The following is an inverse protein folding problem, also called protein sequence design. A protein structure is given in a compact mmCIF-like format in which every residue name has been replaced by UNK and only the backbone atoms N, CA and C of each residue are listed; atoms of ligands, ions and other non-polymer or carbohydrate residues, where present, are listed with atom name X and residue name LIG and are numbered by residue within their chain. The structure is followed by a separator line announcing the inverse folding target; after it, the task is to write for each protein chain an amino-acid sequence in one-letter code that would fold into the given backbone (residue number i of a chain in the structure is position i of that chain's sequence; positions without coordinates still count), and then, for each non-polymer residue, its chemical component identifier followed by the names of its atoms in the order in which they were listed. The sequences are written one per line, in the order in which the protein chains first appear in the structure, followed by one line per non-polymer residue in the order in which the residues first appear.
data_IF_811952309382
#
_entry.id   IF_811952309382
#
_cell.length_a   1.000
_cell.length_b   1.000
_cell.length_c   1.000
_cell.angle_alpha   90.00
_cell.angle_beta   90.00
_cell.angle_gamma   90.00
#
_symmetry.space_group_name_H-M   'P 1'
#
loop_
_entity.id
_entity.type
_entity.pdbx_description
1 polymer ?
#
# COMPACT_ATOMS: atom_id res chain seq x y z
N UNK A 1 15.32 -11.95 -36.72
CA UNK A 1 14.80 -12.77 -35.46
C UNK A 1 16.04 -12.26 -34.57
N UNK A 2 16.18 -12.09 -33.16
CA UNK A 2 16.95 -11.73 -32.58
C UNK A 2 17.16 -10.25 -31.13
N UNK A 3 16.40 -9.12 -31.26
CA UNK A 3 16.62 -8.43 -30.52
C UNK A 3 14.90 -7.97 -30.03
N UNK A 4 14.09 -8.94 -29.49
CA UNK A 4 13.14 -8.45 -29.01
C UNK A 4 12.77 -9.53 -27.45
N UNK A 5 13.74 -10.34 -27.36
CA UNK A 5 13.67 -11.78 -26.16
C UNK A 5 14.61 -11.04 -24.71
N UNK A 6 15.12 -9.78 -25.24
CA UNK A 6 16.25 -10.07 -24.48
C UNK A 6 15.54 -8.42 -23.15
N UNK A 7 14.59 -7.89 -23.31
CA UNK A 7 13.81 -6.66 -22.23
C UNK A 7 13.11 -7.46 -21.05
N UNK A 8 12.20 -8.71 -21.81
CA UNK A 8 10.97 -9.10 -21.00
C UNK A 8 11.15 -10.26 -20.22
N UNK A 9 12.39 -10.24 -20.12
CA UNK A 9 13.81 -11.47 -19.23
C UNK A 9 13.66 -10.71 -17.85
N UNK A 10 13.80 -9.58 -18.02
CA UNK A 10 14.90 -8.35 -16.98
C UNK A 10 13.38 -7.95 -16.38
N UNK A 11 12.49 -7.68 -17.13
CA UNK A 11 11.39 -6.94 -16.02
C UNK A 11 10.13 -8.52 -15.70
N UNK A 12 10.32 -9.51 -15.58
CA UNK A 12 9.89 -10.57 -15.08
C UNK A 12 10.88 -11.15 -13.97
N UNK A 13 12.21 -11.37 -14.12
CA UNK A 13 12.91 -11.37 -13.06
C UNK A 13 12.75 -9.82 -12.20
N UNK A 14 12.59 -8.67 -12.67
CA UNK A 14 12.17 -8.09 -11.44
C UNK A 14 10.97 -7.98 -10.71
N UNK A 15 10.11 -8.54 -11.14
CA UNK A 15 8.88 -8.64 -11.10
C UNK A 15 8.57 -9.68 -9.84
N UNK A 16 9.40 -10.84 -10.46
CA UNK A 16 9.48 -11.99 -9.22
C UNK A 16 10.19 -11.64 -8.48
N UNK A 17 11.53 -11.01 -8.38
CA UNK A 17 12.16 -10.67 -7.68
C UNK A 17 11.32 -9.47 -6.03
N UNK A 18 10.88 -8.73 -6.59
CA UNK A 18 9.98 -7.96 -5.71
C UNK A 18 8.79 -8.73 -5.32
N UNK A 19 8.54 -9.89 -6.25
CA UNK A 19 6.91 -10.63 -5.39
C UNK A 19 7.83 -11.57 -4.33
N UNK A 20 9.26 -11.84 -4.35
CA UNK A 20 10.12 -12.91 -3.55
C UNK A 20 10.58 -11.93 -2.12
N UNK A 21 10.75 -10.67 -2.61
CA UNK A 21 10.57 -9.76 -1.50
C UNK A 21 9.53 -9.42 -0.45
N UNK A 22 8.66 -9.33 -1.23
CA UNK A 22 7.35 -9.35 -0.68
C UNK A 22 7.22 -10.48 -0.08
N UNK A 23 7.34 -11.54 -0.01
CA UNK A 23 7.20 -12.64 0.47
C UNK A 23 8.49 -12.78 1.71
N UNK A 24 9.54 -12.21 1.87
CA UNK A 24 10.37 -12.23 2.90
C UNK A 24 10.43 -10.97 4.18
N UNK A 25 9.53 -9.86 3.77
CA UNK A 25 9.05 -9.19 4.15
C UNK A 25 7.64 -9.59 5.43
N UNK A 26 7.30 -10.72 5.37
CA UNK A 26 6.64 -11.55 6.40
C UNK A 26 7.63 -12.08 7.83
N UNK A 27 9.00 -11.89 8.02
CA UNK A 27 9.28 -11.36 9.35
C UNK A 27 9.06 -10.39 9.99
N UNK A 28 8.26 -10.79 10.89
CA UNK A 28 7.27 -10.34 11.80
C UNK A 28 8.21 -9.23 12.39
N UNK A 29 8.95 -8.55 12.22
CA UNK A 29 9.85 -7.44 13.62
C UNK A 29 10.86 -5.95 12.59
N UNK A 30 10.58 -5.62 11.37
CA UNK A 30 11.35 -4.77 10.80
C UNK A 30 10.24 -3.59 9.80
N UNK A 31 9.46 -2.98 10.76
CA UNK A 31 8.92 -1.96 10.08
C UNK A 31 8.30 -0.87 11.50
N UNK A 32 9.22 -0.57 12.38
CA UNK A 32 9.19 0.46 12.77
C UNK A 32 9.90 2.04 12.55
N UNK A 33 9.02 2.60 11.56
CA UNK A 33 9.11 3.92 11.96
C UNK A 33 10.19 4.57 12.85
N UNK A 34 11.51 5.13 12.83
CA UNK A 34 12.44 5.76 13.56
C UNK A 34 11.47 6.61 14.46
N UNK A 35 10.74 7.33 14.14
CA UNK A 35 9.70 8.54 14.40
C UNK A 35 8.73 8.10 15.63
N UNK A 36 9.11 6.36 15.88
CA UNK A 36 8.40 5.88 16.46
C UNK A 36 8.86 5.58 18.24
N UNK A 37 10.13 6.11 18.13
CA UNK A 37 11.31 5.43 19.18
C UNK A 37 10.61 6.45 20.19
N UNK A 38 10.06 5.85 21.03
CA UNK A 38 9.72 6.81 22.62
C UNK A 38 7.83 6.31 22.76
N UNK A 39 7.34 5.81 21.80
CA UNK A 39 5.64 5.81 21.76
C UNK A 39 5.24 4.93 23.16
N UNK A 40 4.34 4.30 23.31
CA UNK A 40 3.56 3.74 24.36
C UNK A 40 3.29 2.34 24.02
N UNK A 41 4.16 1.59 24.62
CA UNK A 41 4.33 0.36 23.78
C UNK A 41 3.50 -0.31 23.36
N UNK A 42 1.86 0.10 24.37
CA UNK A 42 0.73 -0.38 24.31
C UNK A 42 -0.08 -0.33 22.83
N UNK A 43 0.10 0.82 22.53
CA UNK A 43 -0.79 1.63 21.03
C UNK A 43 -0.23 0.72 20.32
N UNK A 44 1.11 0.51 20.02
CA UNK A 44 2.06 -0.13 18.95
C UNK A 44 1.36 -1.36 18.71
N UNK A 45 1.22 -2.42 20.19
CA UNK A 45 0.18 -3.86 20.03
C UNK A 45 -0.79 -3.78 20.09
N UNK A 46 -1.42 -2.58 19.96
CA UNK A 46 -3.11 -2.76 19.42
C UNK A 46 -2.89 -2.52 18.04
N UNK A 47 -2.01 -1.42 17.57
CA UNK A 47 -2.39 -1.72 15.96
C UNK A 47 -1.81 -2.82 15.19
N UNK A 48 -1.09 -3.23 15.73
CA UNK A 48 -0.05 -4.70 15.40
C UNK A 48 -1.60 -5.51 15.05
N UNK A 49 -1.83 -5.87 16.49
CA UNK A 49 -3.41 -6.35 16.58
C UNK A 49 -4.28 -6.50 15.98
N UNK A 50 -4.91 -4.98 15.95
CA UNK A 50 -5.89 -4.56 14.50
C UNK A 50 -5.75 -5.05 12.80
N UNK A 51 -4.40 -4.78 12.60
CA UNK A 51 -3.61 -5.29 11.46
C UNK A 51 -3.79 -6.65 11.03
N UNK A 52 -3.53 -6.98 12.24
CA UNK A 52 -3.76 -8.74 12.16
C UNK A 52 -4.90 -9.62 12.17
N UNK A 53 -5.98 -8.67 12.68
CA UNK A 53 -7.23 -8.74 12.85
C UNK A 53 -7.83 -9.86 10.83
N UNK A 54 -8.17 -11.63 11.32
CA UNK A 54 -8.72 -11.80 10.18
C UNK A 54 -9.59 -10.87 8.62
N UNK A 55 -10.61 -10.19 9.25
CA UNK A 55 -10.45 -9.17 8.48
C UNK A 55 -10.04 -8.24 7.58
N UNK A 56 -9.35 -7.32 8.56
CA UNK A 56 -8.74 -6.45 7.45
C UNK A 56 -7.09 -6.94 6.99
N UNK A 57 -7.30 -8.45 7.42
CA UNK A 57 -5.78 -8.99 6.71
C UNK A 57 -6.83 -9.38 5.37
N UNK A 58 -7.88 -9.97 4.98
CA UNK A 58 -8.64 -10.25 3.97
C UNK A 58 -8.51 -9.22 3.20
N UNK A 59 -9.43 -7.95 3.57
CA UNK A 59 -9.51 -6.70 2.97
C UNK A 59 -8.09 -6.50 2.30
N UNK A 60 -6.91 -6.51 3.23
CA UNK A 60 -6.02 -6.01 2.48
C UNK A 60 -5.34 -6.93 1.26
N UNK A 61 -5.62 -8.27 1.49
CA UNK A 61 -5.06 -9.31 0.15
C UNK A 61 -5.69 -8.75 -0.60
N UNK A 62 -7.79 -8.50 -0.71
CA UNK A 62 -8.28 -8.37 -2.02
C UNK A 62 -7.79 -7.17 -2.55
N UNK A 63 -7.94 -5.82 -1.77
CA UNK A 63 -7.25 -4.66 -2.50
C UNK A 63 -5.88 -4.75 -3.09
N UNK A 64 -4.98 -5.26 -2.39
CA UNK A 64 -3.84 -5.63 -3.59
C UNK A 64 -3.65 -6.80 -4.91
N UNK A 65 -4.80 -7.28 -4.71
CA UNK A 65 -5.16 -8.79 -5.39
C UNK A 65 -5.56 -7.84 -6.84
N UNK A 66 -6.71 -6.73 -6.15
CA UNK A 66 -7.13 -6.23 -7.82
C UNK A 66 -6.48 -5.50 -8.09
N UNK A 67 -5.37 -4.28 -7.21
CA UNK A 67 -4.55 -3.92 -7.92
C UNK A 67 -3.49 -4.42 -8.53
N UNK A 68 -3.01 -5.81 -8.67
CA UNK A 68 -2.60 -6.50 -8.97
C UNK A 68 -2.98 -6.70 -10.53
N UNK A 69 -4.26 -7.17 -10.35
CA UNK A 69 -5.27 -7.68 -11.30
C UNK A 69 -4.51 -6.65 -12.83
N UNK A 70 -4.84 -5.40 -12.98
CA UNK A 70 -3.94 -4.21 -13.86
C UNK A 70 -3.38 -3.46 -13.46
N UNK A 71 -2.04 -3.79 -13.33
CA UNK A 71 -0.62 -2.63 -12.88
C UNK A 71 -0.78 -1.77 -14.01
N UNK A 72 -0.94 -0.28 -13.26
CA UNK A 72 -1.00 0.94 -14.36
C UNK A 72 0.09 1.55 -14.24
N UNK A 73 0.40 2.55 -15.22
CA UNK A 73 1.71 3.25 -15.48
C UNK A 73 1.67 4.29 -14.40
N UNK A 74 3.18 4.75 -14.61
CA UNK A 74 3.00 6.04 -13.67
C UNK A 74 2.50 6.96 -13.68
N UNK A 75 1.01 8.26 -13.15
CA UNK A 75 0.58 9.12 -13.80
C UNK A 75 -0.59 8.50 -14.53
N UNK A 76 -1.04 7.54 -14.63
CA UNK A 76 -2.11 6.98 -15.47
C UNK A 76 -3.05 5.79 -14.56
N UNK A 77 -2.72 5.84 -13.70
CA UNK A 77 -3.39 5.20 -12.39
C UNK A 77 -4.68 5.40 -12.39
N UNK A 78 -5.99 5.05 -13.09
CA UNK A 78 -7.04 5.75 -12.84
C UNK A 78 -7.73 5.16 -11.99
N UNK A 79 -7.60 3.92 -12.28
CA UNK A 79 -8.45 2.12 -11.99
C UNK A 79 -8.29 2.30 -10.14
N UNK A 80 -6.64 2.12 -10.14
CA UNK A 80 -6.25 2.23 -8.34
C UNK A 80 -6.63 3.90 -8.11
N UNK A 81 -6.49 4.62 -8.54
CA UNK A 81 -7.21 5.94 -8.34
C UNK A 81 -8.62 6.08 -7.67
N UNK A 82 -9.46 5.16 -8.49
CA UNK A 82 -10.68 5.05 -8.00
C UNK A 82 -10.82 4.22 -7.07
N UNK A 83 -10.23 3.02 -6.92
CA UNK A 83 -10.25 2.05 -5.80
C UNK A 83 -10.01 2.82 -4.90
N UNK A 84 -9.17 3.18 -4.12
CA UNK A 84 -8.88 4.09 -3.39
C UNK A 84 -9.98 4.91 -2.97
N UNK A 85 -10.41 5.89 -3.69
CA UNK A 85 -10.97 7.25 -3.12
C UNK A 85 -12.38 6.17 -2.83
N UNK A 86 -12.69 4.86 -3.39
CA UNK A 86 -14.03 4.15 -3.05
C UNK A 86 -14.08 3.32 -1.67
N UNK A 87 -12.85 2.95 -1.08
CA UNK A 87 -12.42 2.41 0.21
C UNK A 87 -12.40 3.78 1.50
N UNK A 88 -11.92 5.00 0.79
CA UNK A 88 -12.03 5.92 1.90
C UNK A 88 -13.07 6.52 2.18
N UNK A 89 -14.11 6.31 0.84
CA UNK A 89 -15.99 6.40 0.80
C UNK A 89 -16.52 5.83 1.93
N UNK A 90 -15.75 4.22 1.72
CA UNK A 90 -16.71 3.26 2.37
C UNK A 90 -16.24 3.68 4.42
N UNK A 91 -14.86 3.89 4.43
CA UNK A 91 -14.34 4.47 5.92
C UNK A 91 -15.07 5.91 6.86
N UNK A 92 -15.39 7.05 5.71
CA UNK A 92 -16.20 7.88 5.71
C UNK A 92 -14.78 9.27 5.68
N UNK A 93 -13.73 8.51 5.23
CA UNK A 93 -12.51 9.90 5.50
C UNK A 93 -12.73 11.06 3.81
N UNK A 94 -12.40 11.75 4.74
CA UNK A 94 -12.29 12.61 3.63
C UNK A 94 -11.60 13.16 3.10
N UNK A 95 -11.03 13.34 1.38
CA UNK A 95 -9.76 13.50 0.93
C UNK A 95 -9.78 14.43 -0.46
N UNK A 96 -8.41 14.25 -0.71
CA UNK A 96 -8.49 16.25 -1.53
C UNK A 96 -8.15 15.20 -3.04
N UNK A 97 -8.78 15.24 -4.41
CA UNK A 97 -8.49 14.81 -5.22
C UNK A 97 -8.85 15.60 -6.73
N UNK A 98 -8.48 16.38 -7.45
CA UNK A 98 -7.02 15.55 -7.94
C UNK A 98 -5.65 16.14 -7.77
N UNK A 99 -5.18 15.41 -7.31
CA UNK A 99 -3.77 15.80 -7.18
C UNK A 99 -2.41 15.60 -8.20
N UNK A 100 -1.84 16.02 -8.81
CA UNK A 100 -0.70 15.27 -9.61
C UNK A 100 -1.67 14.15 -10.59
N UNK A 101 -2.72 14.47 -11.27
CA UNK A 101 -3.73 13.73 -12.18
C UNK A 101 -4.41 12.86 -11.46
N UNK A 102 -3.58 11.61 -10.94
CA UNK A 102 -4.57 10.50 -10.02
C UNK A 102 -3.95 10.39 -8.83
N UNK A 103 -3.35 10.90 -8.45
CA UNK A 103 -2.99 11.32 -6.51
C UNK A 103 -4.12 11.79 -5.69
N UNK A 104 -3.99 11.02 -4.97
CA UNK A 104 -4.97 11.07 -3.53
C UNK A 104 -4.71 11.71 -2.52
N UNK A 105 -4.85 12.83 -1.39
CA UNK A 105 -4.48 13.02 -0.17
C UNK A 105 -5.78 12.94 0.37
N UNK A 106 -5.31 12.15 1.71
CA UNK A 106 -6.36 12.02 3.02
C UNK A 106 -6.18 12.46 4.24
N UNK A 107 -6.61 12.66 4.91
CA UNK A 107 -6.34 13.39 6.07
C UNK A 107 -6.98 12.17 7.35
N UNK A 108 -6.94 11.91 8.17
CA UNK A 108 -6.66 11.68 9.43
C UNK A 108 -6.79 12.04 10.93
N UNK A 109 -7.42 12.15 11.42
CA UNK A 109 -6.68 12.88 12.84
C UNK A 109 -7.53 14.85 12.72
N UNK A 110 -6.55 15.17 13.98
CA UNK A 110 -7.17 17.10 13.87
C UNK A 110 -6.27 17.84 13.10
N UNK A 111 -4.83 17.27 12.41
CA UNK A 111 -3.99 18.29 11.51
C UNK A 111 -2.89 18.77 12.45
N UNK A 112 -2.86 18.52 14.12
CA UNK A 112 -2.32 18.73 14.82
C UNK A 112 -0.94 17.63 14.51
N UNK A 113 0.22 18.16 15.41
CA UNK A 113 1.52 16.81 15.35
C UNK A 113 0.56 15.85 16.83
N UNK A 114 0.80 14.36 16.28
CA UNK A 114 0.54 13.53 17.75
C UNK A 114 1.26 14.17 19.18
N UNK A 115 0.26 14.10 19.86
CA UNK A 115 1.34 14.65 21.59
C UNK A 115 2.25 13.32 21.96
#
# INVERSE_FOLDING_TARGET
MGLFQDRLGVLIIVVSAALSLFMQLADGDVCLNPFLHGRNSSLVSYAKELANEPETVEWMVNIRREIHKNPELAFEEFDTSSLIRLELDKMGIEYRWPVARTGVVATVGSGSPPL
#
